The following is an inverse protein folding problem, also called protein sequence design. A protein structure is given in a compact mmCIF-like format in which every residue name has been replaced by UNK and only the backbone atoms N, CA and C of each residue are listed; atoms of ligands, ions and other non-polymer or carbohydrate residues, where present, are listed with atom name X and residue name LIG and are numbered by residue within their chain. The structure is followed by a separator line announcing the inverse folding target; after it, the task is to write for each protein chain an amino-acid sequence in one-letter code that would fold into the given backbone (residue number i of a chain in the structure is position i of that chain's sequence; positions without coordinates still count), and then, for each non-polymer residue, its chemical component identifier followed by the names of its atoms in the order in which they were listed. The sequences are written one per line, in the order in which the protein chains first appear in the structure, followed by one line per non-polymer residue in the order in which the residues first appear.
data_IF_700053819846
#
_entry.id   IF_700053819846
#
_cell.length_a   1.000
_cell.length_b   1.000
_cell.length_c   1.000
_cell.angle_alpha   90.00
_cell.angle_beta   90.00
_cell.angle_gamma   90.00
#
_symmetry.space_group_name_H-M   'P 1'
#
loop_
_entity.id
_entity.type
_entity.pdbx_description
1 polymer ?
#
# COMPACT_ATOMS: atom_id res chain seq x y z
N UNK A 1 21.14 12.45 15.94
CA UNK A 1 21.44 13.02 14.85
C UNK A 1 21.14 11.88 13.87
N UNK A 2 19.59 12.07 13.27
CA UNK A 2 19.58 11.25 11.79
C UNK A 2 20.63 11.38 10.76
N UNK A 3 21.27 10.18 10.29
CA UNK A 3 21.88 10.12 9.32
C UNK A 3 20.93 11.17 8.23
N UNK A 4 22.46 11.83 7.38
CA UNK A 4 21.57 12.78 6.31
C UNK A 4 20.73 11.85 5.00
N UNK A 5 21.38 10.53 4.82
CA UNK A 5 20.11 9.84 3.56
C UNK A 5 19.12 9.61 4.86
N UNK A 6 18.66 9.84 5.53
CA UNK A 6 17.41 9.00 6.71
C UNK A 6 16.46 10.72 6.31
N UNK A 7 17.21 11.77 6.54
CA UNK A 7 16.13 13.00 6.06
C UNK A 7 15.99 13.06 4.80
N UNK A 8 17.13 12.81 3.71
CA UNK A 8 16.70 12.76 2.40
C UNK A 8 15.49 12.12 1.66
N UNK A 9 15.63 10.70 2.25
CA UNK A 9 15.29 9.58 2.50
C UNK A 9 13.46 9.29 2.62
N UNK A 10 13.48 10.02 4.19
CA UNK A 10 12.07 9.80 4.93
C UNK A 10 11.91 10.98 5.61
N UNK A 11 12.42 11.50 6.42
CA UNK A 11 12.38 12.91 6.70
C UNK A 11 11.41 13.73 6.23
N UNK A 12 12.32 14.72 4.88
CA UNK A 12 11.82 15.38 4.41
C UNK A 12 10.36 15.23 3.42
N UNK A 13 10.74 14.13 2.48
CA UNK A 13 9.51 13.41 1.82
C UNK A 13 8.58 13.49 2.87
N UNK A 14 8.38 12.85 3.53
CA UNK A 14 7.07 13.60 4.64
C UNK A 14 6.56 14.03 5.36
N UNK A 15 7.61 15.67 4.82
CA UNK A 15 7.12 16.72 5.35
C UNK A 15 7.42 16.79 6.95
N UNK A 16 8.15 16.19 7.62
CA UNK A 16 8.65 16.28 9.53
C UNK A 16 8.64 17.41 9.71
N UNK A 17 9.27 18.16 8.71
CA UNK A 17 10.07 19.44 9.11
C UNK A 17 8.97 20.20 9.72
N UNK A 18 7.45 20.62 8.66
CA UNK A 18 6.74 20.93 9.27
C UNK A 18 6.10 20.60 10.40
N UNK A 19 6.19 20.10 11.32
CA UNK A 19 5.50 19.45 12.26
C UNK A 19 6.66 19.44 13.25
N UNK A 20 8.42 19.56 13.04
CA UNK A 20 8.88 18.91 14.10
C UNK A 20 8.88 19.77 15.43
N UNK A 21 8.32 21.26 15.66
CA UNK A 21 8.25 21.82 16.94
C UNK A 21 6.83 21.50 17.50
N UNK A 22 5.69 21.36 16.68
CA UNK A 22 4.48 21.28 17.16
C UNK A 22 4.49 19.99 18.43
N UNK A 23 3.44 19.88 19.54
CA UNK A 23 3.22 19.09 19.93
C UNK A 23 2.44 17.91 19.65
N UNK A 24 2.69 16.74 20.26
CA UNK A 24 2.00 15.67 19.38
C UNK A 24 0.32 15.79 19.69
N UNK A 25 -0.07 16.29 20.66
CA UNK A 25 -1.58 16.06 20.85
C UNK A 25 -2.25 17.14 19.77
N UNK A 26 -1.42 18.62 19.26
CA UNK A 26 -1.82 19.22 18.46
C UNK A 26 -1.69 18.60 17.04
N UNK A 27 -1.22 17.57 16.43
CA UNK A 27 -1.19 16.95 15.02
C UNK A 27 -2.36 15.97 14.62
N UNK A 28 -2.68 16.84 13.42
CA UNK A 28 -3.86 16.22 12.52
C UNK A 28 -3.44 14.51 12.35
N UNK A 29 -4.75 13.33 11.87
CA UNK A 29 -4.36 12.28 11.99
C UNK A 29 -3.02 11.87 10.86
N UNK A 30 -3.79 12.53 9.75
CA UNK A 30 -2.55 12.65 8.77
C UNK A 30 -0.79 12.73 9.13
N UNK A 31 -0.60 14.10 10.44
CA UNK A 31 0.39 14.02 10.29
C UNK A 31 0.90 13.16 11.42
N UNK A 32 0.02 12.81 12.34
CA UNK A 32 0.51 11.25 13.02
C UNK A 32 1.03 10.71 12.53
N UNK A 33 0.46 10.05 11.65
CA UNK A 33 0.76 9.17 10.36
C UNK A 33 2.18 8.98 10.19
N UNK A 34 2.28 10.45 9.28
CA UNK A 34 3.51 10.43 9.12
C UNK A 34 4.96 10.30 10.11
N UNK A 35 4.28 10.84 11.11
CA UNK A 35 5.47 10.61 12.53
C UNK A 35 5.54 9.00 12.60
N UNK A 36 4.17 8.26 12.99
CA UNK A 36 4.17 7.01 12.92
C UNK A 36 5.52 6.31 12.11
N UNK A 37 4.79 6.48 10.42
CA UNK A 37 6.21 5.93 9.78
C UNK A 37 7.73 6.31 10.03
N UNK A 38 7.97 7.48 9.94
CA UNK A 38 9.24 8.10 10.17
C UNK A 38 9.98 7.51 11.58
N UNK A 39 9.05 7.01 12.48
CA UNK A 39 9.41 5.82 13.80
C UNK A 39 9.43 4.75 13.53
N UNK A 40 8.76 3.97 12.55
CA UNK A 40 9.23 2.72 12.36
C UNK A 40 10.37 2.50 11.51
N UNK A 41 10.60 3.71 10.18
CA UNK A 41 11.97 3.50 9.34
C UNK A 41 13.06 3.67 9.86
N UNK A 42 12.77 4.44 11.05
CA UNK A 42 14.07 5.47 11.62
C UNK A 42 14.75 4.15 12.58
N UNK A 43 14.05 3.15 12.72
CA UNK A 43 14.88 2.26 13.88
C UNK A 43 15.33 1.36 12.84
N UNK A 44 16.60 0.99 12.87
CA UNK A 44 17.39 -0.05 12.21
C UNK A 44 16.72 -1.52 12.66
N UNK A 45 16.14 -2.06 11.85
CA UNK A 45 15.68 -3.77 11.79
C UNK A 45 15.84 -4.38 10.32
N UNK A 46 15.47 -5.77 10.53
CA UNK A 46 16.22 -6.45 9.01
C UNK A 46 14.45 -6.71 8.24
N UNK A 47 13.59 -6.80 9.20
CA UNK A 47 12.52 -6.69 9.22
C UNK A 47 11.18 -5.17 9.39
N UNK A 48 10.35 -4.73 8.83
CA UNK A 48 9.67 -3.83 8.95
C UNK A 48 8.46 -4.49 8.88
N UNK A 49 6.95 -4.21 9.78
CA UNK A 49 5.55 -4.32 9.75
C UNK A 49 5.17 -3.18 9.91
N UNK A 50 4.67 -3.08 8.54
CA UNK A 50 3.31 -1.58 8.43
C UNK A 50 2.14 -1.56 8.44
N UNK A 51 1.42 -1.59 9.07
CA UNK A 51 -0.08 -1.65 9.04
C UNK A 51 -0.46 -0.39 9.14
N UNK A 52 -1.83 -0.67 8.23
CA UNK A 52 -2.56 0.85 7.00
C UNK A 52 -1.55 1.68 7.11
N UNK A 53 -0.94 2.00 6.80
CA UNK A 53 -0.03 3.23 6.08
C UNK A 53 -0.72 4.12 5.31
N UNK A 54 -2.13 3.87 4.92
CA UNK A 54 -2.69 4.81 3.89
C UNK A 54 -3.68 5.64 4.94
N UNK A 55 -3.99 5.45 6.74
CA UNK A 55 -4.73 5.70 6.89
C UNK A 55 -4.68 7.53 7.56
N UNK A 56 -5.68 7.77 7.15
CA UNK A 56 -5.89 9.39 7.66
C UNK A 56 -5.31 10.29 5.90
N UNK A 57 -4.44 9.27 5.43
CA UNK A 57 -3.84 10.41 4.21
C UNK A 57 -4.35 10.40 3.50
N UNK A 58 -4.44 11.78 2.21
CA UNK A 58 -4.71 11.71 1.08
C UNK A 58 -4.50 11.48 -0.10
N UNK A 59 -4.82 11.21 -1.59
CA UNK A 59 -4.23 10.75 -2.37
C UNK A 59 -2.89 10.88 -2.73
N UNK A 60 -2.41 12.04 -2.29
CA UNK A 60 -1.29 12.27 -3.04
C UNK A 60 -0.39 12.15 -1.80
N UNK A 61 -0.54 12.30 -0.27
CA UNK A 61 0.48 12.02 0.80
C UNK A 61 0.01 10.12 0.35
N UNK A 62 -0.96 9.75 0.11
CA UNK A 62 -0.48 7.89 0.28
C UNK A 62 0.55 7.61 -0.95
N UNK A 63 0.56 8.60 -2.15
CA UNK A 63 1.65 7.93 -2.86
C UNK A 63 3.00 8.65 -2.66
N UNK A 64 2.86 9.81 -2.33
CA UNK A 64 4.56 9.80 -1.01
C UNK A 64 4.73 8.98 -0.53
N UNK A 65 3.71 8.66 1.13
CA UNK A 65 4.55 7.83 1.88
C UNK A 65 5.17 6.32 0.89
N UNK A 66 3.93 5.79 0.32
CA UNK A 66 4.12 4.37 -0.11
C UNK A 66 5.58 4.70 -1.23
N UNK A 67 6.04 5.77 -1.55
CA UNK A 67 7.04 6.20 -2.54
C UNK A 67 8.24 5.71 -1.51
N UNK A 68 8.51 6.40 -0.29
CA UNK A 68 9.16 6.35 0.92
C UNK A 68 9.17 5.44 1.69
N UNK A 69 8.50 4.33 1.59
CA UNK A 69 8.55 2.94 2.17
C UNK A 69 9.17 2.42 1.45
N UNK A 70 9.24 1.95 -0.13
CA UNK A 70 9.44 1.09 -0.86
C UNK A 70 10.96 1.64 -1.09
N UNK A 71 11.12 3.07 -1.31
CA UNK A 71 12.32 3.56 -1.82
C UNK A 71 13.34 3.11 -0.45
N UNK A 72 13.04 3.46 0.71
CA UNK A 72 13.81 3.29 2.09
C UNK A 72 13.80 1.36 2.31
N UNK A 73 13.04 0.91 2.02
CA UNK A 73 13.09 -0.91 2.19
C UNK A 73 14.65 -1.15 1.42
N UNK A 74 13.92 -0.81 -0.32
CA UNK A 74 14.76 -1.72 -1.49
C UNK A 74 16.59 -0.64 -1.25
N UNK A 75 16.50 0.43 -0.73
CA UNK A 75 18.63 1.22 -0.65
C UNK A 75 18.48 0.14 0.41
N UNK A 76 18.12 0.16 1.84
CA UNK A 76 18.75 -0.42 2.86
C UNK A 76 18.51 -1.68 2.95
N UNK A 77 18.08 -2.59 1.85
CA UNK A 77 18.24 -3.96 1.19
C UNK A 77 17.42 -4.75 2.54
N UNK A 78 16.32 -3.96 3.07
CA UNK A 78 15.68 -4.84 4.13
C UNK A 78 13.98 -5.34 3.57
N UNK A 79 13.55 -5.90 4.25
CA UNK A 79 11.92 -6.44 4.21
C UNK A 79 11.07 -5.80 4.67
N UNK A 80 10.03 -5.61 3.76
CA UNK A 80 8.72 -4.67 4.88
C UNK A 80 7.80 -5.94 4.49
N UNK A 81 6.57 -5.81 5.73
CA UNK A 81 5.16 -7.02 5.22
C UNK A 81 4.53 -5.60 5.66
N UNK A 82 3.53 -5.23 4.41
CA UNK A 82 2.26 -4.17 4.21
C UNK A 82 1.14 -4.83 4.56
N UNK A 83 0.56 -3.93 4.94
CA UNK A 83 -1.15 -4.46 5.28
C UNK A 83 -2.25 -3.12 4.68
N UNK A 84 -2.49 -3.78 3.74
CA UNK A 84 -3.31 -2.31 3.47
C UNK A 84 -4.71 -2.67 2.41
N UNK A 85 -5.35 -1.55 2.71
CA UNK A 85 -7.08 -1.78 2.03
C UNK A 85 -6.91 -1.01 0.43
N UNK A 86 -6.01 -0.16 0.36
CA UNK A 86 -5.55 0.84 -0.60
C UNK A 86 -5.27 0.03 -1.93
N UNK A 87 -5.96 -0.45 -3.23
CA UNK A 87 -5.46 -1.14 -4.59
C UNK A 87 -3.89 -0.27 -4.74
N UNK A 88 -3.77 0.85 -4.81
CA UNK A 88 -3.20 1.53 -5.88
C UNK A 88 -1.53 1.62 -4.57
N UNK A 89 -1.90 1.70 -3.60
CA UNK A 89 -0.56 2.16 -2.67
C UNK A 89 -0.73 0.51 -2.94
N UNK A 90 -1.32 -0.68 -2.54
CA UNK A 90 -0.45 -2.26 -2.19
C UNK A 90 -0.26 -2.82 -3.42
N UNK A 91 -0.67 -2.20 -4.55
CA UNK A 91 0.12 -2.66 -5.73
C UNK A 91 1.52 -1.91 -6.24
N UNK A 92 1.38 -0.35 -5.68
CA UNK A 92 2.75 -0.01 -6.03
C UNK A 92 4.25 -0.39 -5.08
N UNK A 93 3.54 -0.69 -3.94
CA UNK A 93 4.51 -1.72 -2.89
C UNK A 93 4.96 -2.67 -3.18
N UNK A 94 3.73 -3.38 -3.55
CA UNK A 94 4.13 -4.87 -3.53
C UNK A 94 4.87 -5.64 -4.46
N UNK A 95 6.07 -6.20 -4.00
CA UNK A 95 6.86 -7.48 -5.46
C UNK A 95 5.93 -8.56 -5.02
N UNK A 96 5.80 -9.42 -3.87
CA UNK A 96 4.12 -10.56 -3.62
C UNK A 96 3.41 -9.82 -2.56
N UNK A 97 2.31 -10.62 -2.64
CA UNK A 97 0.86 -10.49 -2.19
C UNK A 97 0.71 -12.00 -1.39
N UNK A 98 0.43 -11.56 -0.36
CA UNK A 98 -0.49 -12.93 0.54
C UNK A 98 -1.68 -12.24 0.50
N UNK A 99 -2.75 -13.49 0.40
CA UNK A 99 -4.13 -12.98 0.18
C UNK A 99 -4.49 -14.10 1.24
N UNK A 100 -5.75 -13.17 2.13
CA UNK A 100 -6.74 -13.76 3.17
C UNK A 100 -8.00 -13.76 2.65
N UNK A 101 -8.05 -14.79 3.24
CA UNK A 101 -9.55 -15.56 2.95
C UNK A 101 -9.95 -16.19 4.31
N UNK A 102 -11.29 -16.52 4.07
CA UNK A 102 -12.47 -16.70 5.18
C UNK A 102 -13.76 -15.91 5.50
N UNK A 103 -14.42 -16.09 6.90
CA UNK A 103 -15.28 -15.44 7.21
C UNK A 103 -14.65 -14.24 8.30
N UNK A 104 -15.37 -13.01 8.26
CA UNK A 104 -14.62 -12.55 9.46
C UNK A 104 -15.54 -12.68 10.95
N UNK A 105 -14.89 -12.85 11.62
CA UNK A 105 -14.97 -13.36 13.14
C UNK A 105 -15.19 -14.78 13.41
N UNK A 106 -14.84 -15.39 12.20
CA UNK A 106 -15.30 -17.01 12.42
C UNK A 106 -13.84 -17.91 11.97
N UNK A 107 -13.09 -17.41 10.82
CA UNK A 107 -11.97 -18.24 10.60
C UNK A 107 -10.77 -17.03 9.44
N UNK A 108 -10.38 -17.85 9.90
CA UNK A 108 -9.21 -17.00 8.38
C UNK A 108 -8.03 -17.60 7.62
N UNK A 109 -7.71 -17.68 6.79
CA UNK A 109 -6.96 -18.61 6.34
C UNK A 109 -5.67 -17.13 5.12
N UNK A 110 -4.35 -18.05 5.01
CA UNK A 110 -3.70 -16.66 4.73
C UNK A 110 -2.69 -17.83 3.44
N UNK A 111 -2.93 -17.03 2.15
CA UNK A 111 -2.08 -18.11 1.35
C UNK A 111 -0.48 -18.01 1.91
N UNK A 112 0.13 -18.58 0.91
CA UNK A 112 1.77 -18.63 0.89
C UNK A 112 2.25 -17.19 0.12
N UNK A 113 3.00 -16.62 -0.25
CA UNK A 113 3.76 -15.29 -0.61
C UNK A 113 3.50 -15.56 -2.08
N UNK A 114 2.44 -15.03 -2.98
CA UNK A 114 2.46 -14.98 -4.44
C UNK A 114 2.59 -13.96 -5.10
N UNK A 115 2.82 -14.22 -6.69
CA UNK A 115 3.10 -12.84 -7.12
C UNK A 115 1.86 -12.08 -7.33
N UNK A 116 2.06 -10.66 -7.88
CA UNK A 116 0.88 -9.39 -7.84
C UNK A 116 -0.29 -10.42 -8.08
N UNK A 117 -0.15 -10.41 -9.31
CA UNK A 117 -1.02 -10.49 -10.58
C UNK A 117 -1.72 -11.98 -10.02
N UNK A 118 -1.17 -13.18 -9.92
CA UNK A 118 -2.05 -14.16 -9.78
C UNK A 118 -3.18 -13.64 -8.35
N UNK A 119 -2.17 -13.36 -7.58
CA UNK A 119 -2.47 -12.99 -5.94
C UNK A 119 -4.34 -11.66 -5.66
N UNK A 120 -3.55 -11.10 -6.91
CA UNK A 120 -4.59 -9.77 -6.75
C UNK A 120 -5.69 -10.72 -7.71
N UNK A 121 -5.83 -11.16 -8.69
CA UNK A 121 -6.70 -12.16 -9.16
C UNK A 121 -7.48 -12.90 -8.55
N UNK A 122 -7.27 -14.01 -7.42
CA UNK A 122 -7.37 -14.50 -6.53
C UNK A 122 -8.05 -13.74 -5.54
N UNK A 123 -7.61 -12.57 -4.88
CA UNK A 123 -8.43 -11.55 -4.08
C UNK A 123 -9.35 -11.42 -4.73
N UNK A 124 -9.64 -10.34 -6.06
CA UNK A 124 -10.41 -9.56 -6.28
C UNK A 124 -11.77 -10.80 -6.80
N UNK A 125 -11.35 -11.53 -7.27
CA UNK A 125 -12.30 -13.21 -7.91
C UNK A 125 -13.29 -13.03 -6.52
N UNK A 126 -12.39 -13.31 -5.36
CA UNK A 126 -13.31 -13.86 -4.06
C UNK A 126 -14.53 -12.29 -3.81
N UNK A 127 -14.03 -11.07 -4.59
CA UNK A 127 -14.98 -10.28 -3.96
C UNK A 127 -15.97 -9.44 -5.11
N UNK A 128 -15.83 -10.77 -6.26
CA UNK A 128 -16.20 -10.44 -7.27
C UNK A 128 -16.48 -9.13 -7.89
N UNK A 129 -14.98 -8.50 -7.93
CA UNK A 129 -14.77 -7.48 -8.59
C UNK A 129 -13.75 -7.20 -8.94
N UNK A 130 -14.13 -6.51 -10.81
CA UNK A 130 -12.90 -6.42 -11.70
C UNK A 130 -12.36 -4.83 -11.73
N UNK A 131 -11.16 -4.95 -11.98
CA UNK A 131 -10.49 -3.58 -12.30
C UNK A 131 -10.01 -3.45 -13.68
N UNK A 132 -10.26 -2.60 -14.22
CA UNK A 132 -9.64 -1.83 -15.77
C UNK A 132 -8.36 -0.64 -15.57
N UNK A 133 -7.61 -0.66 -16.44
CA UNK A 133 -6.53 0.12 -16.46
C UNK A 133 -6.96 1.82 -17.31
N UNK A 134 -6.78 2.90 -16.66
CA UNK A 134 -7.12 3.51 -17.44
C UNK A 134 -6.79 3.81 -18.62
N UNK A 135 -6.79 4.15 -19.42
CA UNK A 135 -5.57 4.45 -20.52
C UNK A 135 -5.02 5.79 -20.99
N UNK A 136 -5.63 6.40 -20.25
CA UNK A 136 -4.39 8.05 -20.20
C UNK A 136 -2.81 7.82 -19.49
N UNK A 137 -3.71 7.42 -18.40
CA UNK A 137 -2.79 7.49 -16.91
C UNK A 137 -2.62 6.12 -16.35
N UNK A 138 -3.15 4.93 -16.93
CA UNK A 138 -2.88 3.96 -16.24
C UNK A 138 -3.38 3.53 -14.43
N UNK A 139 -3.84 4.49 -13.79
CA UNK A 139 -4.89 4.48 -13.46
C UNK A 139 -5.45 3.01 -12.92
N UNK A 140 -5.54 2.21 -11.72
CA UNK A 140 -6.98 1.59 -11.90
C UNK A 140 -8.52 1.89 -11.37
N UNK A 141 -8.88 1.81 -11.95
CA UNK A 141 -10.75 2.06 -11.77
C UNK A 141 -11.34 0.30 -12.12
N UNK A 142 -12.39 0.73 -10.81
CA UNK A 142 -13.21 -0.55 -10.56
C UNK A 142 -14.52 -0.50 -12.06
N UNK A 143 -14.55 -1.64 -12.19
CA UNK A 143 -16.04 -1.84 -13.07
C UNK A 143 -16.90 -1.74 -12.37
N UNK A 144 -17.86 -1.15 -13.10
CA UNK A 144 -19.56 -0.86 -12.42
C UNK A 144 -20.43 -2.51 -12.54
N UNK A 145 -20.58 -2.94 -11.82
CA UNK A 145 -20.77 -4.60 -11.86
C UNK A 145 -21.87 -4.69 -12.97
N UNK A 146 -22.22 -6.17 -13.30
CA UNK A 146 -22.62 -6.44 -14.65
C UNK A 146 -22.50 -5.87 -16.06
N UNK A 147 -21.18 -4.63 -15.90
CA UNK A 147 -21.43 -3.99 -17.08
C UNK A 147 -20.45 -4.97 -17.97
N UNK A 148 -20.64 -4.76 -19.46
CA UNK A 148 -19.87 -5.77 -20.01
C UNK A 148 -18.70 -5.97 -20.36
N UNK A 149 -17.70 -5.12 -19.67
CA UNK A 149 -16.49 -5.03 -19.56
C UNK A 149 -16.18 -5.97 -18.17
N UNK A 150 -17.29 -5.73 -16.95
CA UNK A 150 -16.94 -6.81 -16.02
C UNK A 150 -16.76 -7.81 -16.23
N UNK A 151 -18.35 -8.56 -17.53
CA UNK A 151 -18.92 -10.01 -17.42
C UNK A 151 -17.59 -10.65 -18.33
N UNK A 152 -16.95 -9.68 -19.30
CA UNK A 152 -16.06 -10.00 -20.10
C UNK A 152 -14.68 -10.45 -19.17
N UNK A 153 -14.34 -9.50 -18.44
CA UNK A 153 -13.16 -10.13 -17.53
C UNK A 153 -13.56 -11.18 -16.35
N UNK A 154 -14.34 -11.57 -16.14
CA UNK A 154 -14.76 -12.17 -15.60
C UNK A 154 -15.34 -13.94 -16.17
N UNK A 155 -15.48 -13.85 -17.30
CA UNK A 155 -15.59 -15.10 -18.18
C UNK A 155 -14.13 -15.31 -18.22
N UNK A 156 -13.21 -14.34 -18.91
CA UNK A 156 -11.21 -14.47 -18.75
C UNK A 156 -10.90 -14.88 -17.65
N UNK A 157 -11.37 -15.08 -16.80
CA UNK A 157 -10.89 -14.89 -14.96
C UNK A 157 -9.97 -13.89 -14.82
N UNK A 158 -9.82 -12.64 -16.13
CA UNK A 158 -8.92 -11.68 -15.48
C UNK A 158 -9.39 -10.58 -15.01
N UNK A 159 -9.26 -10.53 -13.73
CA UNK A 159 -10.26 -9.86 -12.52
C UNK A 159 -9.06 -8.01 -12.91
N UNK A 160 -7.70 -8.12 -12.86
CA UNK A 160 -6.43 -7.31 -12.33
C UNK A 160 -5.39 -7.45 -13.24
N UNK A 161 -5.10 -6.60 -14.16
CA UNK A 161 -4.05 -6.01 -15.57
C UNK A 161 -2.65 -5.14 -14.69
N UNK A 162 -1.39 -5.64 -14.82
CA UNK A 162 -0.13 -5.04 -14.76
C UNK A 162 0.07 -3.88 -15.89
N UNK A 163 -0.18 -4.72 -17.15
CA UNK A 163 -0.17 -3.80 -18.65
C UNK A 163 -1.88 -3.59 -19.32
#
# INVERSE_FOLDING_TARGET
MFHPQFQTDVSRPLQIDNIIDQDVQDLSGGELQRVALCLCLGKPADVYLIDEPSAYLDSEQRLHAARVIKRFILHCKKTGFVVEHDFIMATYLADRVIVFDGQPSVNSHASEPQALVPGMNSFLKQLEITFRRDPENARPRINKRESVKDTEQKAAGNYFFLE
#
